data_IF_853567390948
#
_entry.id   IF_853567390948
#
_cell.length_a   1.000
_cell.length_b   1.000
_cell.length_c   1.000
_cell.angle_alpha   90.00
_cell.angle_beta   90.00
_cell.angle_gamma   90.00
#
_symmetry.space_group_name_H-M   'P 1'
#
loop_
_entity.id
_entity.type
_entity.pdbx_description
1 polymer ?
#
# COMPACT_ATOMS: atom_id res chain seq x y z
N UNK A 1 -8.06 29.11 24.78
CA UNK A 1 -9.59 28.63 24.13
C UNK A 1 -8.78 28.85 22.85
N UNK A 2 -8.83 29.80 22.15
CA UNK A 2 -8.83 30.28 20.57
C UNK A 2 -8.05 29.35 19.80
N UNK A 3 -6.69 29.35 20.02
CA UNK A 3 -5.33 28.74 19.52
C UNK A 3 -5.58 26.91 19.57
N UNK A 4 -6.17 26.55 20.80
CA UNK A 4 -6.16 25.14 20.98
C UNK A 4 -7.07 24.33 20.15
N UNK A 5 -8.34 24.82 19.91
CA UNK A 5 -9.26 24.75 18.84
C UNK A 5 -8.83 24.56 17.69
N UNK A 6 -8.18 25.32 16.93
CA UNK A 6 -7.05 25.80 15.94
C UNK A 6 -6.33 24.84 16.01
N UNK A 7 -5.48 24.19 16.65
CA UNK A 7 -4.62 23.25 16.91
C UNK A 7 -5.42 21.77 16.64
N UNK A 8 -6.73 21.71 17.21
CA UNK A 8 -6.66 20.22 17.18
C UNK A 8 -7.97 20.24 16.32
N UNK A 9 -8.74 21.24 15.48
CA UNK A 9 -9.14 21.48 14.25
C UNK A 9 -8.00 20.66 12.85
N UNK A 10 -6.91 21.50 13.03
CA UNK A 10 -5.57 21.18 12.14
C UNK A 10 -5.31 19.55 12.30
N UNK A 11 -5.72 19.09 13.53
CA UNK A 11 -5.17 17.83 14.10
C UNK A 11 -6.40 16.52 13.37
N UNK A 12 -7.65 17.32 13.55
CA UNK A 12 -8.48 16.80 12.56
C UNK A 12 -8.69 16.16 10.93
N UNK A 13 -8.19 17.38 10.53
CA UNK A 13 -7.66 17.34 9.40
C UNK A 13 -6.12 16.79 8.82
N UNK A 14 -5.65 16.47 9.76
CA UNK A 14 -4.18 15.89 9.37
C UNK A 14 -4.74 14.48 9.38
N UNK A 15 -5.63 13.96 10.48
CA UNK A 15 -5.59 12.44 10.79
C UNK A 15 -6.68 12.06 9.45
N UNK A 16 -7.66 12.77 8.73
CA UNK A 16 -8.45 12.56 7.64
C UNK A 16 -7.75 12.55 6.14
N UNK A 17 -6.50 13.37 6.42
CA UNK A 17 -5.87 13.02 5.30
C UNK A 17 -4.51 11.98 5.55
N UNK A 18 -3.87 11.92 6.40
CA UNK A 18 -3.28 10.74 7.14
C UNK A 18 -3.77 9.00 7.04
N UNK A 19 -5.19 9.33 7.04
CA UNK A 19 -5.76 8.02 7.53
C UNK A 19 -5.46 6.87 6.47
N UNK A 20 -5.91 6.98 5.01
CA UNK A 20 -5.27 6.30 3.69
C UNK A 20 -3.84 5.55 4.00
N UNK A 21 -2.98 6.37 4.00
CA UNK A 21 -1.69 5.90 4.57
C UNK A 21 -1.63 5.03 5.98
N UNK A 22 -2.00 5.53 6.63
CA UNK A 22 -1.92 4.60 8.07
C UNK A 22 -2.04 3.15 8.31
N UNK A 23 -3.85 4.00 7.85
CA UNK A 23 -4.38 2.62 7.93
C UNK A 23 -4.56 1.31 6.58
N UNK A 24 -4.19 2.09 5.21
CA UNK A 24 -3.25 0.84 4.31
C UNK A 24 -2.54 -0.03 4.77
N UNK A 25 -1.24 0.85 5.29
CA UNK A 25 0.24 0.34 5.47
C UNK A 25 0.17 -0.45 7.10
N UNK A 26 -0.93 -0.68 8.00
CA UNK A 26 -1.64 -1.45 9.02
C UNK A 26 -1.90 -2.49 8.05
N UNK A 27 -2.96 -2.21 7.53
CA UNK A 27 -3.56 -3.29 6.57
C UNK A 27 -2.59 -4.51 5.75
N UNK A 28 -1.42 -3.89 4.90
CA UNK A 28 -0.19 -4.16 4.83
C UNK A 28 0.36 -5.43 5.41
N UNK A 29 0.79 -4.85 7.33
CA UNK A 29 1.45 -5.36 8.03
C UNK A 29 0.49 -6.45 8.54
N UNK A 30 -0.53 -6.43 8.96
CA UNK A 30 -1.47 -7.94 9.12
C UNK A 30 -1.88 -8.63 7.80
N UNK A 31 -1.32 -8.27 6.97
CA UNK A 31 -1.62 -9.25 6.09
C UNK A 31 -0.62 -10.01 5.53
N UNK A 32 0.43 -9.60 5.97
CA UNK A 32 1.94 -9.78 5.89
C UNK A 32 2.59 -10.94 6.78
N UNK A 33 1.64 -10.86 8.12
CA UNK A 33 1.56 -11.54 9.22
C UNK A 33 0.17 -11.96 9.60
N UNK A 34 -0.75 -12.38 9.92
CA UNK A 34 -1.79 -13.19 9.89
C UNK A 34 -2.83 -13.49 8.95
N UNK A 35 -2.90 -12.57 7.44
CA UNK A 35 -3.69 -12.66 7.00
C UNK A 35 -5.16 -12.36 6.68
N UNK A 36 -6.19 -12.54 5.53
CA UNK A 36 -7.19 -11.89 6.28
C UNK A 36 -8.39 -12.85 5.40
N UNK A 37 -8.92 -13.35 6.12
CA UNK A 37 -10.08 -14.50 5.56
C UNK A 37 -9.88 -15.75 5.02
N UNK A 38 -9.60 -15.38 3.74
CA UNK A 38 -9.63 -16.63 2.79
C UNK A 38 -8.21 -16.42 1.99
N UNK A 39 -7.31 -15.18 2.23
CA UNK A 39 -6.39 -15.07 2.03
C UNK A 39 -5.28 -15.17 2.90
N UNK A 40 -4.11 -15.97 2.39
CA UNK A 40 -3.25 -16.62 3.54
C UNK A 40 -2.52 -15.42 3.97
N UNK A 41 -1.64 -15.20 5.02
CA UNK A 41 -0.45 -14.78 5.31
C UNK A 41 0.28 -14.52 4.49
N UNK A 42 1.64 -13.67 3.97
CA UNK A 42 2.03 -14.30 2.65
C UNK A 42 3.30 -12.60 2.97
N UNK A 43 4.52 -13.12 2.75
CA UNK A 43 5.61 -12.25 2.76
C UNK A 43 5.58 -11.20 2.04
N UNK A 44 6.43 -10.08 1.99
CA UNK A 44 7.05 -9.32 1.00
C UNK A 44 7.14 -10.24 -0.40
N UNK A 45 6.81 -8.68 -1.49
CA UNK A 45 7.03 -9.60 -2.83
C UNK A 45 6.65 -11.34 -3.41
N UNK A 46 5.76 -11.50 -2.70
CA UNK A 46 5.02 -13.07 -2.72
C UNK A 46 3.75 -12.92 -2.78
N UNK A 47 2.98 -13.49 -3.63
CA UNK A 47 1.65 -13.74 -3.89
C UNK A 47 0.79 -14.38 -3.53
N UNK A 48 -0.58 -14.21 -2.48
CA UNK A 48 -1.64 -14.85 -1.74
C UNK A 48 -2.77 -14.64 -2.69
N UNK A 49 -3.02 -16.08 -2.72
CA UNK A 49 -4.50 -15.96 -3.51
C UNK A 49 -5.74 -16.32 -2.46
N UNK A 50 -6.48 -15.35 -2.71
CA UNK A 50 -8.26 -15.40 -2.57
C UNK A 50 -8.96 -16.93 -2.73
N UNK A 51 -9.31 -17.58 -2.56
CA UNK A 51 -10.33 -18.10 -2.76
C UNK A 51 -11.71 -17.88 -2.88
N UNK A 52 -12.73 -18.44 -3.81
CA UNK A 52 -14.26 -17.73 -3.68
C UNK A 52 -14.98 -17.60 -2.98
N UNK A 53 -15.03 -18.25 -1.40
CA UNK A 53 -15.41 -18.48 -0.73
C UNK A 53 -15.23 -17.16 0.73
N UNK A 54 -14.73 -15.78 0.07
CA UNK A 54 -14.70 -15.04 0.89
C UNK A 54 -15.49 -13.56 -0.01
N UNK A 55 -16.57 -12.86 0.96
CA UNK A 55 -17.11 -11.76 0.43
C UNK A 55 -16.00 -10.64 0.62
N UNK A 56 -14.94 -10.56 -0.36
CA UNK A 56 -13.68 -9.33 -0.54
C UNK A 56 -15.18 -8.69 -1.87
N UNK A 57 -15.01 -7.48 -1.14
CA UNK A 57 -15.80 -6.42 -2.16
C UNK A 57 -15.41 -5.90 -2.84
N UNK A 58 -16.59 -6.67 -4.32
CA UNK A 58 -15.68 -6.90 -5.64
C UNK A 58 -15.49 -7.45 -6.30
N UNK A 59 -15.78 -9.03 -5.62
CA UNK A 59 -15.50 -10.27 -6.37
C UNK A 59 -16.15 -11.03 -7.10
N UNK A 60 -17.59 -10.83 -7.37
CA UNK A 60 -18.75 -11.35 -8.14
C UNK A 60 -17.92 -11.65 -9.37
N UNK A 61 -17.57 -12.83 -9.67
CA UNK A 61 -17.56 -13.35 -10.85
C UNK A 61 -15.71 -13.25 -11.04
N UNK A 62 -15.36 -13.17 -9.90
CA UNK A 62 -13.58 -12.72 -10.37
C UNK A 62 -12.90 -13.47 -9.00
N UNK A 63 -11.59 -14.27 -9.47
CA UNK A 63 -10.52 -14.96 -8.26
C UNK A 63 -9.40 -13.81 -8.46
N UNK A 64 -9.08 -13.26 -7.41
CA UNK A 64 -8.16 -12.57 -6.57
C UNK A 64 -7.18 -12.89 -6.09
N UNK A 65 -6.14 -12.20 -6.63
CA UNK A 65 -4.41 -12.33 -5.85
C UNK A 65 -3.96 -10.82 -5.76
N UNK A 66 -3.14 -11.05 -4.58
CA UNK A 66 -2.59 -9.68 -3.78
C UNK A 66 -1.14 -10.58 -3.58
N UNK A 67 -0.45 -9.10 -3.85
CA UNK A 67 1.16 -8.94 -3.53
C UNK A 67 1.46 -7.31 -3.33
N UNK A 68 2.49 -7.78 -1.42
CA UNK A 68 2.39 -6.57 -0.86
C UNK A 68 3.96 -6.25 -1.86
N UNK A 69 4.61 -5.53 -2.23
CA UNK A 69 5.42 -4.83 -2.92
C UNK A 69 6.46 -4.21 -1.84
N UNK A 70 7.56 -4.78 -1.05
CA UNK A 70 8.61 -4.09 -1.09
C UNK A 70 9.92 -3.87 -1.79
N UNK A 71 9.92 -2.67 -2.42
CA UNK A 71 11.01 -2.13 -3.70
C UNK A 71 12.24 -1.62 -3.01
N UNK A 72 12.00 -1.59 -1.42
CA UNK A 72 13.16 -0.72 -0.43
C UNK A 72 14.52 -0.89 -1.01
N UNK A 73 14.54 -2.63 -1.35
CA UNK A 73 15.94 -3.49 -1.26
C UNK A 73 16.35 -3.64 -2.86
N UNK A 74 14.87 -3.07 -3.58
CA UNK A 74 15.44 -2.69 -5.27
C UNK A 74 14.47 -3.04 -6.18
N UNK A 75 14.55 -3.62 -7.39
CA UNK A 75 13.58 -3.49 -8.28
C UNK A 75 12.83 -5.12 -8.65
N UNK A 76 11.71 -5.19 -9.01
CA UNK A 76 11.33 -6.88 -9.27
C UNK A 76 10.67 -7.09 -10.52
N UNK A 77 11.34 -8.17 -11.07
CA UNK A 77 10.25 -9.07 -12.19
C UNK A 77 9.29 -9.31 -12.15
N UNK A 78 8.17 -9.06 -12.36
CA UNK A 78 6.63 -9.17 -12.26
C UNK A 78 6.40 -10.20 -13.76
N UNK A 79 6.23 -11.71 -13.57
CA UNK A 79 6.14 -12.53 -14.35
C UNK A 79 4.53 -12.91 -14.33
N UNK A 80 3.98 -12.78 -15.69
CA UNK A 80 2.44 -12.86 -15.64
C UNK A 80 2.41 -14.06 -17.18
N UNK A 81 1.77 -15.08 -16.65
CA UNK A 81 1.32 -16.16 -17.58
C UNK A 81 -0.21 -15.57 -18.71
N UNK A 82 0.43 -15.83 -19.92
CA UNK A 82 -0.83 -15.55 -20.83
C UNK A 82 -2.24 -15.79 -20.46
N UNK A 83 -2.85 -14.70 -20.21
CA UNK A 83 -4.21 -15.49 -20.06
C UNK A 83 -5.08 -15.66 -20.99
N UNK A 84 -5.08 -15.58 -22.49
CA UNK A 84 -5.80 -15.86 -23.42
C UNK A 84 -6.86 -14.25 -23.25
N UNK A 85 -8.14 -15.31 -23.91
CA UNK A 85 -9.44 -14.62 -23.83
C UNK A 85 -10.01 -14.25 -22.31
N UNK A 86 -9.33 -14.48 -21.41
CA UNK A 86 -10.15 -14.21 -20.25
C UNK A 86 -9.70 -12.89 -19.80
N UNK A 87 -10.62 -12.00 -19.34
CA UNK A 87 -10.41 -11.05 -18.19
C UNK A 87 -9.82 -11.00 -17.23
N UNK A 88 -8.53 -10.02 -17.27
CA UNK A 88 -7.37 -10.05 -16.55
C UNK A 88 -6.89 -8.65 -16.26
N UNK A 89 -7.11 -8.66 -14.77
CA UNK A 89 -6.48 -6.69 -14.21
C UNK A 89 -5.24 -7.23 -13.51
N UNK A 90 -4.33 -6.48 -13.54
CA UNK A 90 -3.12 -6.21 -12.62
C UNK A 90 -3.26 -4.48 -12.35
N UNK A 91 -3.60 -4.73 -11.34
CA UNK A 91 -3.78 -3.15 -10.17
C UNK A 91 -2.60 -3.13 -9.59
N UNK A 92 -2.04 -1.44 -9.94
CA UNK A 92 -0.93 -1.49 -8.57
C UNK A 92 -1.49 -0.13 -8.22
N UNK A 93 -0.94 -0.36 -6.87
CA UNK A 93 -1.59 0.71 -5.86
C UNK A 93 -0.34 1.12 -4.68
N UNK A 94 -0.50 2.56 -4.46
CA UNK A 94 0.99 2.81 -3.78
C UNK A 94 0.38 3.23 -2.34
N UNK A 95 1.23 3.86 -1.53
CA UNK A 95 0.99 3.63 -0.15
C UNK A 95 -0.38 4.42 0.15
N UNK A 96 -0.13 5.53 -0.85
CA UNK A 96 -1.35 6.01 -0.42
C UNK A 96 -2.43 5.87 -0.99
N UNK A 97 -2.67 4.76 -1.30
CA UNK A 97 -3.71 4.14 -2.31
C UNK A 97 -4.61 4.88 -3.41
N UNK A 98 -3.23 5.51 -3.85
CA UNK A 98 -3.48 5.72 -5.54
C UNK A 98 -3.31 4.84 -5.99
N UNK A 99 -3.80 4.49 -7.25
CA UNK A 99 -4.01 3.33 -8.46
C UNK A 99 -2.76 4.43 -9.17
N UNK A 100 -1.52 3.67 -9.80
CA UNK A 100 -0.64 4.75 -10.18
C UNK A 100 -0.58 3.84 -11.74
N UNK A 101 -0.31 2.44 -11.79
CA UNK A 101 -0.62 1.42 -13.03
C UNK A 101 -1.61 0.68 -13.58
N UNK A 102 -1.95 -0.01 -14.22
CA UNK A 102 -2.80 -1.15 -14.87
C UNK A 102 -1.96 -1.73 -16.07
N UNK A 103 -1.69 -3.07 -15.68
CA UNK A 103 -1.54 -4.04 -16.68
C UNK A 103 -2.60 -4.87 -16.95
N UNK A 104 -2.75 -5.43 -18.01
CA UNK A 104 -3.90 -6.25 -18.15
C UNK A 104 -4.65 -6.20 -20.01
N UNK A 105 -5.78 -7.27 -20.11
CA UNK A 105 -6.15 -7.24 -21.25
C UNK A 105 -6.53 -5.77 -22.35
N UNK A 106 -6.91 -4.94 -21.77
CA UNK A 106 -7.30 -3.57 -21.62
C UNK A 106 -6.06 -2.92 -22.34
N UNK A 107 -4.82 -3.38 -21.68
CA UNK A 107 -3.69 -2.40 -22.06
C UNK A 107 -2.90 -3.58 -23.09
N UNK A 108 -3.76 -4.30 -23.86
CA UNK A 108 -3.06 -4.85 -24.86
C UNK A 108 -2.35 -6.52 -24.43
N UNK A 109 -2.54 -7.01 -23.41
CA UNK A 109 -1.68 -8.13 -22.91
C UNK A 109 -2.55 -9.39 -22.51
N UNK A 110 -3.10 -10.31 -23.58
CA UNK A 110 -3.72 -11.64 -23.31
C UNK A 110 -2.39 -12.49 -23.50
N UNK A 111 -1.19 -12.45 -24.02
CA UNK A 111 0.16 -12.94 -24.20
C UNK A 111 0.97 -13.13 -22.97
N UNK A 112 0.28 -12.79 -21.83
CA UNK A 112 1.64 -12.70 -20.43
C UNK A 112 2.62 -11.80 -20.52
N UNK A 113 3.33 -12.08 -20.15
CA UNK A 113 4.42 -11.35 -19.96
C UNK A 113 6.15 -10.94 -18.64
N UNK A 114 7.10 -9.90 -19.14
CA UNK A 114 7.70 -9.85 -17.87
C UNK A 114 7.31 -8.08 -17.61
N UNK A 115 7.42 -7.62 -16.31
CA UNK A 115 7.44 -6.46 -16.43
C UNK A 115 8.43 -5.81 -14.71
N UNK A 116 9.02 -4.74 -15.42
CA UNK A 116 10.03 -4.74 -14.47
C UNK A 116 9.34 -3.47 -13.08
N UNK A 117 8.99 -3.67 -12.03
CA UNK A 117 8.83 -3.30 -11.11
C UNK A 117 9.71 -2.12 -10.47
N UNK A 118 10.25 -0.94 -10.55
CA UNK A 118 10.99 0.02 -9.88
C UNK A 118 10.80 0.88 -8.78
N UNK A 119 11.55 0.83 -7.95
CA UNK A 119 11.34 1.96 -6.83
C UNK A 119 11.48 3.37 -7.66
N UNK A 120 11.04 4.59 -6.54
CA UNK A 120 11.36 5.84 -7.46
C UNK A 120 12.59 6.30 -7.79
N UNK A 121 12.46 7.01 -8.80
CA UNK A 121 14.25 7.29 -9.19
C UNK A 121 15.08 5.92 -9.70
N UNK A 122 15.03 4.98 -9.33
CA UNK A 122 15.53 3.83 -9.79
C UNK A 122 16.17 4.48 -11.59
N UNK A 123 17.92 4.10 -11.60
CA UNK A 123 18.87 4.40 -12.68
C UNK A 123 19.38 3.15 -12.95
N UNK A 124 18.82 1.43 -13.04
CA UNK A 124 19.93 0.45 -13.15
C UNK A 124 19.02 0.35 -14.82
N UNK A 125 19.91 -0.81 -14.81
CA UNK A 125 20.14 -1.29 -16.59
C UNK A 125 18.35 -2.25 -16.61
N UNK A 126 17.67 -1.70 -17.61
CA UNK A 126 16.37 -2.49 -17.32
C UNK A 126 16.98 -3.61 -18.19
N UNK A 127 16.66 -4.92 -17.95
CA UNK A 127 16.46 -6.31 -18.74
C UNK A 127 15.84 -6.30 -20.33
N UNK A 128 16.35 -6.84 -21.30
CA UNK A 128 15.82 -6.91 -23.13
C UNK A 128 14.56 -7.91 -22.91
N UNK A 129 14.32 -8.71 -21.34
CA UNK A 129 13.57 -9.59 -21.48
C UNK A 129 11.91 -9.02 -20.62
N UNK A 130 11.68 -7.31 -20.35
CA UNK A 130 10.57 -7.09 -19.90
C UNK A 130 9.74 -6.56 -21.44
N UNK A 131 8.85 -5.95 -20.88
CA UNK A 131 8.05 -5.22 -21.91
C UNK A 131 7.96 -3.66 -21.75
N UNK A 132 7.99 -3.80 -20.14
CA UNK A 132 7.56 -2.33 -20.18
C UNK A 132 8.03 -2.23 -18.29
N UNK A 133 8.63 -1.28 -18.22
CA UNK A 133 9.12 -0.78 -16.63
C UNK A 133 7.82 0.08 -15.99
N UNK A 134 7.54 -0.08 -14.88
CA UNK A 134 6.56 0.44 -14.08
C UNK A 134 7.22 0.97 -13.14
N UNK A 135 7.35 2.20 -13.02
CA UNK A 135 7.84 3.02 -11.73
C UNK A 135 6.90 3.17 -10.91
N UNK A 136 7.02 2.73 -9.17
CA UNK A 136 6.48 3.00 -8.29
C UNK A 136 6.52 4.41 -7.70
N UNK A 137 5.62 5.17 -7.69
CA UNK A 137 5.20 6.03 -6.45
C UNK A 137 6.08 6.16 -5.20
N UNK A 138 6.16 4.93 -5.07
CA UNK A 138 6.20 4.92 -3.30
C UNK A 138 7.21 2.78 -3.68
N UNK A 139 8.46 3.07 -2.51
CA UNK A 139 8.81 1.88 -2.63
C UNK A 139 7.97 0.64 -1.53
N UNK A 140 6.94 0.92 -1.30
CA UNK A 140 5.92 0.31 -0.90
C UNK A 140 4.67 0.45 -1.36
N UNK A 141 4.00 -1.05 -1.73
CA UNK A 141 2.42 -0.57 -2.96
C UNK A 141 2.10 -2.13 -2.84
N UNK A 142 1.02 -2.18 -3.74
CA UNK A 142 0.17 -3.59 -3.48
C UNK A 142 -0.35 -4.10 -4.94
N UNK A 143 -0.11 -4.79 -5.63
CA UNK A 143 -0.39 -5.17 -6.62
C UNK A 143 -1.68 -6.41 -6.37
N UNK A 144 -2.65 -5.77 -7.02
CA UNK A 144 -4.04 -6.79 -7.19
C UNK A 144 -4.64 -7.41 -8.04
N UNK A 145 -4.64 -8.55 -8.69
CA UNK A 145 -4.66 -9.08 -9.58
C UNK A 145 -5.96 -10.17 -9.91
N UNK A 146 -6.78 -9.88 -10.89
CA UNK A 146 -8.55 -10.41 -10.85
C UNK A 146 -8.47 -10.77 -12.04
N UNK A 147 -9.24 -12.22 -12.31
CA UNK A 147 -8.91 -13.24 -13.45
C UNK A 147 -10.79 -13.32 -13.28
N UNK A 148 -11.14 -12.96 -14.33
CA UNK A 148 -12.68 -13.68 -14.76
C UNK A 148 -13.00 -14.79 -14.56
N UNK A 149 -13.53 -15.66 -13.89
CA UNK A 149 -14.44 -16.81 -13.59
C UNK A 149 -15.59 -16.94 -13.41
N UNK A 150 -15.98 -18.01 -13.95
CA UNK A 150 -17.82 -18.77 -14.12
C UNK A 150 -17.38 -19.84 -12.56
N UNK A 151 -17.50 -18.86 -11.50
CA UNK A 151 -17.64 -19.68 -10.23
C UNK A 151 -18.27 -20.87 -9.83
N UNK A 152 -19.26 -21.24 -10.85
CA UNK A 152 -20.04 -22.52 -10.60
C UNK A 152 -20.13 -23.72 -11.35
N UNK A 153 -18.65 -23.24 -12.55
CA UNK A 153 -17.94 -24.27 -13.11
C UNK A 153 -16.95 -24.62 -12.97
N UNK A 154 -16.37 -25.72 -11.88
CA UNK A 154 -15.53 -26.24 -11.55
C UNK A 154 -14.04 -26.31 -12.30
N UNK A 155 -14.29 -26.39 -13.81
CA UNK A 155 -13.01 -26.32 -14.73
C UNK A 155 -12.57 -24.87 -14.76
N UNK A 156 -13.36 -24.25 -15.25
CA UNK A 156 -13.11 -22.56 -15.01
C UNK A 156 -12.57 -22.08 -13.91
N UNK A 157 -12.54 -22.64 -12.89
CA UNK A 157 -12.29 -22.44 -11.29
C UNK A 157 -10.53 -23.11 -11.63
N UNK A 158 -10.65 -24.40 -11.78
CA UNK A 158 -9.47 -25.19 -11.72
C UNK A 158 -8.48 -24.12 -13.18
N UNK A 159 -8.95 -24.07 -13.68
CA UNK A 159 -8.16 -23.28 -15.15
C UNK A 159 -7.67 -21.96 -14.42
N UNK A 160 -8.30 -21.15 -13.97
CA UNK A 160 -7.91 -19.63 -13.13
C UNK A 160 -7.41 -20.14 -12.11
N UNK A 161 -7.17 -21.13 -11.12
CA UNK A 161 -5.81 -21.48 -9.77
C UNK A 161 -4.77 -22.16 -10.55
N UNK A 162 -4.26 -22.44 -12.25
CA UNK A 162 -3.37 -22.65 -12.70
C UNK A 162 -2.84 -21.40 -13.18
N UNK A 163 -3.73 -20.77 -13.69
CA UNK A 163 -3.00 -19.63 -13.76
C UNK A 163 -2.71 -18.50 -13.08
N UNK A 164 -3.13 -18.82 -11.70
CA UNK A 164 -2.29 -17.84 -10.75
C UNK A 164 -1.63 -18.05 -10.23
N UNK A 165 -1.12 -19.76 -9.96
CA UNK A 165 0.03 -20.07 -10.09
C UNK A 165 1.26 -19.91 -10.62
N UNK A 166 1.01 -19.22 -11.83
CA UNK A 166 2.03 -18.85 -12.60
C UNK A 166 2.45 -17.51 -12.29
N UNK A 167 1.76 -16.62 -11.25
CA UNK A 167 2.45 -15.35 -10.88
C UNK A 167 3.66 -15.33 -10.14
N UNK A 168 4.47 -14.70 -10.91
CA UNK A 168 5.53 -14.86 -9.77
C UNK A 168 6.33 -13.11 -10.20
N UNK A 169 7.05 -13.19 -8.86
CA UNK A 169 7.76 -11.65 -8.35
C UNK A 169 9.15 -12.14 -8.13
N UNK A 170 10.45 -12.01 -8.81
CA UNK A 170 11.43 -12.05 -8.66
C UNK A 170 12.39 -10.63 -8.35
N UNK A 171 13.40 -10.39 -7.31
CA UNK A 171 14.42 -9.79 -7.41
C UNK A 171 15.16 -9.61 -9.15
N UNK A 172 15.31 -8.40 -9.27
CA UNK A 172 16.48 -8.31 -10.67
C UNK A 172 17.56 -8.49 -10.02
N UNK A 173 18.10 -8.18 -8.93
CA UNK A 173 19.45 -8.15 -7.85
C UNK A 173 19.01 -8.67 -6.86
N UNK A 174 20.24 -9.78 -6.44
CA UNK A 174 20.61 -9.70 -4.95
C UNK A 174 19.80 -8.11 -4.09
N UNK A 175 19.42 -8.76 -3.33
CA UNK A 175 18.61 -7.97 -2.33
C UNK A 175 19.62 -6.91 -2.07
N UNK A 176 19.19 -5.75 -1.76
CA UNK A 176 20.79 -4.63 -1.27
C UNK A 176 20.52 -4.89 0.22
N UNK A 177 21.07 -4.14 1.25
CA UNK A 177 21.37 -4.09 2.38
C UNK A 177 19.54 -2.94 2.92
N UNK A 178 18.93 -2.68 2.11
CA UNK A 178 17.81 -2.34 2.12
C UNK A 178 17.13 -2.04 3.75
N UNK A 179 16.50 -1.93 4.30
CA UNK A 179 16.00 -2.05 4.97
C UNK A 179 14.93 -3.23 5.90
N UNK A 180 13.76 -3.90 4.72
CA UNK A 180 13.18 -4.74 3.82
C UNK A 180 11.67 -4.37 5.25
N UNK A 181 10.72 -4.58 4.17
CA UNK A 181 9.43 -4.38 4.73
C UNK A 181 8.72 -2.95 5.37
N UNK A 182 7.72 -2.85 6.01
CA UNK A 182 7.22 -1.72 6.75
C UNK A 182 8.09 -0.96 7.86
N UNK A 183 8.13 0.82 7.09
CA UNK A 183 9.07 1.49 8.50
C UNK A 183 8.32 1.26 10.23
N UNK A 184 9.04 0.84 11.19
CA UNK A 184 8.42 1.15 12.51
C UNK A 184 8.37 2.43 12.96
N UNK A 185 6.98 2.96 13.44
CA UNK A 185 7.56 4.02 14.52
C UNK A 185 8.46 4.25 15.67
N UNK A 186 8.80 5.10 16.48
CA UNK A 186 9.95 5.39 17.37
C UNK A 186 9.10 4.42 18.62
N UNK A 187 9.79 3.49 18.98
CA UNK A 187 9.02 2.83 20.35
C UNK A 187 9.04 3.80 21.60
N UNK A 188 9.90 4.95 21.52
CA UNK A 188 9.30 5.92 22.71
C UNK A 188 8.16 7.29 22.49
N UNK A 189 7.18 6.67 21.15
CA UNK A 189 6.52 7.44 21.35
C UNK A 189 4.83 7.11 21.89
N UNK A 190 4.62 7.80 22.62
CA UNK A 190 3.56 7.36 23.94
C UNK A 190 2.22 6.60 22.99
N UNK A 191 1.97 5.33 23.91
CA UNK A 191 0.80 4.84 23.19
C UNK A 191 -0.56 5.46 22.24
N UNK A 192 -0.87 6.60 23.03
CA UNK A 192 -1.98 7.50 22.55
C UNK A 192 -2.00 8.15 21.09
N UNK A 193 -0.37 8.11 20.72
CA UNK A 193 -0.07 9.06 19.85
C UNK A 193 0.71 8.10 18.51
N UNK A 194 0.25 7.04 18.64
CA UNK A 194 1.07 6.23 17.84
C UNK A 194 0.42 5.97 16.31
N UNK A 195 -0.29 6.50 16.16
CA UNK A 195 -0.74 6.74 15.12
C UNK A 195 -0.29 8.01 14.31
N UNK A 196 0.35 9.24 14.85
CA UNK A 196 0.71 10.46 14.67
C UNK A 196 2.57 10.29 14.43
N UNK A 197 2.73 9.17 15.05
CA UNK A 197 4.41 8.81 15.00
C UNK A 197 4.21 7.93 13.79
N UNK A 198 3.49 6.97 13.17
CA UNK A 198 3.22 6.32 12.06
C UNK A 198 2.88 7.33 10.78
N UNK A 199 2.55 8.17 10.83
CA UNK A 199 2.35 8.86 9.99
C UNK A 199 3.08 9.78 9.92
N UNK A 200 3.74 10.58 10.85
CA UNK A 200 5.16 11.07 9.93
C UNK A 200 6.32 10.05 9.74
N UNK A 201 6.38 8.81 10.07
CA UNK A 201 7.50 8.13 9.57
C UNK A 201 7.26 7.61 8.47
N UNK A 202 6.02 6.99 8.37
CA UNK A 202 5.17 6.85 7.08
C UNK A 202 5.22 7.78 5.62
N UNK A 203 4.95 8.89 5.88
CA UNK A 203 5.32 10.14 4.91
C UNK A 203 6.29 10.83 4.71
N UNK A 204 7.10 10.58 5.39
CA UNK A 204 8.43 10.75 5.18
C UNK A 204 9.05 8.95 4.55
N UNK A 205 8.96 8.07 4.58
CA UNK A 205 9.50 7.36 4.05
C UNK A 205 8.59 7.06 2.33
N UNK A 206 7.42 7.39 2.62
CA UNK A 206 6.38 7.31 1.36
C UNK A 206 5.85 8.51 1.57
N UNK A 207 6.82 9.84 0.06
CA UNK A 207 6.24 11.08 0.01
C UNK A 207 5.18 10.75 -0.60
N UNK A 208 4.08 11.66 -0.21
CA UNK A 208 3.23 12.07 -1.34
C UNK A 208 3.42 12.60 -2.62
N UNK A 209 2.32 12.46 -3.52
CA UNK A 209 2.25 13.08 -4.95
C UNK A 209 2.22 14.94 -4.39
N UNK A 210 3.09 15.75 -5.78
CA UNK A 210 3.63 16.61 -5.53
C UNK A 210 2.20 17.83 -5.65
N UNK A 211 1.13 17.55 -5.07
CA UNK A 211 0.21 18.73 -4.76
C UNK A 211 -0.18 18.04 -3.74
N UNK A 212 0.06 16.90 -2.89
CA UNK A 212 -0.43 16.60 -1.78
C UNK A 212 0.95 16.91 -0.51
N UNK A 213 2.55 17.23 -0.77
CA UNK A 213 3.19 17.36 -0.58
C UNK A 213 3.09 19.19 0.23
N UNK A 214 2.44 19.58 -1.04
CA UNK A 214 2.25 21.28 -0.57
C UNK A 214 1.53 21.19 0.60
N UNK A 215 0.63 20.25 0.70
CA UNK A 215 -0.69 20.49 1.52
C UNK A 215 -0.54 20.02 2.78
N UNK A 216 0.86 19.29 3.04
CA UNK A 216 0.97 18.62 3.83
C UNK A 216 2.03 19.46 5.18
N UNK A 217 2.75 20.68 4.37
CA UNK A 217 3.57 21.35 5.27
C UNK A 217 2.62 21.98 6.22
N UNK A 218 1.40 22.42 5.75
CA UNK A 218 0.29 22.51 7.04
C UNK A 218 0.25 22.00 8.23
N UNK A 219 0.81 20.63 8.37
CA UNK A 219 1.05 20.03 9.17
C UNK A 219 2.36 20.62 10.25
N UNK A 220 3.27 21.31 10.31
CA UNK A 220 4.75 21.36 10.25
C UNK A 220 4.19 21.51 12.08
N UNK A 221 2.94 22.21 12.15
CA UNK A 221 2.77 22.57 13.43
C UNK A 221 2.89 21.36 14.48
N UNK A 222 1.74 20.06 13.81
CA UNK A 222 2.04 18.93 14.87
C UNK A 222 2.99 18.07 15.15
N UNK A 223 4.15 18.18 14.21
CA UNK A 223 5.19 17.62 14.59
C UNK A 223 5.19 16.38 13.67
N UNK A 224 4.71 16.67 12.37
CA UNK A 224 3.93 15.83 11.36
C UNK A 224 5.39 15.71 10.60
N UNK A 225 6.18 16.79 10.40
CA UNK A 225 7.40 16.62 9.13
C UNK A 225 8.54 16.86 9.90
N UNK A 226 8.88 16.78 11.65
CA UNK A 226 10.01 16.31 12.14
C UNK A 226 10.69 15.10 11.91
N UNK A 227 12.23 15.84 11.98
CA UNK A 227 13.15 14.59 11.23
C UNK A 227 13.50 13.86 12.64
N UNK A 228 14.13 12.55 12.67
CA UNK A 228 15.16 12.07 13.99
C UNK A 228 14.04 11.87 14.51
N UNK A 229 14.25 11.90 16.14
CA UNK A 229 13.61 11.64 17.56
C UNK A 229 12.00 11.94 17.28
N UNK A 230 10.98 11.06 17.78
CA UNK A 230 10.16 11.27 17.85
C UNK A 230 9.32 12.50 18.97
N UNK A 231 8.79 13.26 17.74
CA UNK A 231 8.41 14.88 18.72
C UNK A 231 7.11 14.29 20.08
N UNK A 232 6.36 12.71 19.48
CA UNK A 232 5.79 12.28 20.65
C UNK A 232 5.91 12.00 21.86
N UNK A 233 7.31 11.39 22.22
CA UNK A 233 7.74 10.71 23.45
C UNK A 233 7.33 11.71 24.70
N UNK A 234 7.27 12.73 24.70
CA UNK A 234 7.00 13.70 25.94
C UNK A 234 6.58 15.38 25.27
N UNK A 235 5.35 15.00 24.58
CA UNK A 235 5.00 16.20 23.97
C UNK A 235 4.18 17.29 24.77
N UNK A 236 4.50 18.50 24.82
CA UNK A 236 3.57 19.39 25.49
C UNK A 236 2.57 19.57 25.62
N UNK A 237 1.58 19.59 26.82
CA UNK A 237 -0.04 19.10 26.96
C UNK A 237 -0.34 19.95 26.12
N UNK A 238 -0.66 20.60 25.74
CA UNK A 238 -1.11 21.47 24.46
C UNK A 238 -1.28 20.74 23.16
N UNK A 239 0.06 20.44 22.57
CA UNK A 239 0.02 19.22 21.53
C UNK A 239 -0.39 17.73 21.51
N UNK A 240 -0.12 17.42 23.00
CA UNK A 240 -0.63 16.01 23.15
C UNK A 240 -2.51 16.39 23.18
N UNK A 241 -3.08 17.17 23.79
CA UNK A 241 -4.55 17.55 23.77
C UNK A 241 -4.81 17.63 22.30
N UNK A 242 -4.71 18.28 21.70
CA UNK A 242 -4.72 18.50 20.15
C UNK A 242 -4.98 17.51 19.22
N UNK A 243 -3.47 16.59 19.58
CA UNK A 243 -3.81 15.36 18.43
C UNK A 243 -4.65 14.20 19.31
N UNK A 244 -5.21 14.22 20.30
CA UNK A 244 -5.52 13.23 20.69
C UNK A 244 -7.82 14.00 20.33
N UNK A 245 -8.12 14.90 20.98
CA UNK A 245 -9.21 15.63 19.87
C UNK A 245 -8.97 15.76 18.87
N UNK A 246 -7.69 15.61 17.68
CA UNK A 246 -7.63 15.59 16.52
C UNK A 246 -8.38 14.16 16.03
N UNK A 247 -7.74 13.37 16.51
CA UNK A 247 -7.84 12.05 16.27
C UNK A 247 -9.24 11.77 16.63
N UNK A 248 -9.72 11.88 17.18
CA UNK A 248 -11.10 11.29 17.95
C UNK A 248 -12.38 12.10 16.78
N UNK A 249 -11.86 13.61 16.27
CA UNK A 249 -12.60 14.08 15.32
C UNK A 249 -12.64 13.88 14.32
N UNK A 250 -11.80 13.25 13.62
CA UNK A 250 -11.18 13.03 12.28
C UNK A 250 -11.63 11.53 12.10
N UNK A 251 -11.53 10.69 12.96
CA UNK A 251 -11.66 9.45 13.15
C UNK A 251 -13.46 9.53 12.62
N UNK A 252 -14.39 10.57 13.30
CA UNK A 252 -15.32 10.63 13.39
C UNK A 252 -16.30 10.84 12.16
N UNK A 253 -15.45 11.99 11.15
CA UNK A 253 -15.36 12.38 10.50
C UNK A 253 -15.41 11.48 9.24
N UNK A 254 -14.27 10.57 9.37
CA UNK A 254 -14.13 9.67 8.41
C UNK A 254 -14.72 7.98 8.35
N UNK A 255 -15.56 8.06 9.93
CA UNK A 255 -16.90 6.88 9.92
C UNK A 255 -17.74 7.28 9.00
N UNK A 256 -18.64 8.88 9.41
CA UNK A 256 -19.54 8.97 8.84
C UNK A 256 -19.67 9.27 7.22
N UNK A 257 -18.71 9.32 6.61
CA UNK A 257 -17.94 9.47 5.13
C UNK A 257 -18.51 8.02 4.70
N UNK A 258 -18.13 6.68 5.33
CA UNK A 258 -18.08 5.33 5.13
C UNK A 258 -19.67 4.86 4.64
#
# INVERSE_FOLDING_TARGET
MGHETRAASLAAEAYVYGAPLVRGLETVGLLTQDGLGSLPATAFNHFAHADPATGWPGDEGTLCSLAHLDLSEGPLVLQVPPSGPRYAVYQFVDAWTNDFAYAGLRAGGADGGSWLLAPPGWEGQVPGSVREVIEAPTAVATLVVRYGCALADAEDVAAVRELRAGLALHPLTAPGLGRGGLPGGDPLAEPALRFWERLRVWAGDFPPSGADRAYQERFQSLGLLEEGATPYAEPAAELRWALEEGEAAGRAQVEAAA
#
